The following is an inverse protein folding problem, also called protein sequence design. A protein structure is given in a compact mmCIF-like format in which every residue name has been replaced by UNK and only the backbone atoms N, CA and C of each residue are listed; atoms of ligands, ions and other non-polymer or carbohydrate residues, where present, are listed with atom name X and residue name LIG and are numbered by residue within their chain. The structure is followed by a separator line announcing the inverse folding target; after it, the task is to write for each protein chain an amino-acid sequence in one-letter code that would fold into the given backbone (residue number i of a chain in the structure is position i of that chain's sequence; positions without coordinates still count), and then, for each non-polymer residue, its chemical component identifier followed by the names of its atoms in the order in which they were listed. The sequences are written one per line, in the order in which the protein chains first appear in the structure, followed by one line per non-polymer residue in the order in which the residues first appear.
data_IF_747735244183
#
_entry.id   IF_747735244183
#
_cell.length_a   1.000
_cell.length_b   1.000
_cell.length_c   1.000
_cell.angle_alpha   90.00
_cell.angle_beta   90.00
_cell.angle_gamma   90.00
#
_symmetry.space_group_name_H-M   'P 1'
#
loop_
_entity.id
_entity.type
_entity.pdbx_description
1 polymer ?
#
# COMPACT_ATOMS: atom_id res chain seq x y z
N UNK A 1 40.11 -4.06 -18.81
CA UNK A 1 40.26 -4.61 -17.53
C UNK A 1 39.32 -3.45 -16.92
N UNK A 2 38.13 -3.48 -16.92
CA UNK A 2 37.19 -2.59 -16.43
C UNK A 2 37.16 -2.72 -14.55
N UNK A 3 37.56 -1.99 -14.49
CA UNK A 3 37.52 -1.98 -12.71
C UNK A 3 36.71 -1.77 -12.33
N UNK A 4 35.81 -2.29 -11.74
CA UNK A 4 33.99 -2.07 -10.42
C UNK A 4 34.77 -1.43 -9.61
N UNK A 5 34.26 -0.07 -9.40
CA UNK A 5 34.40 0.71 -8.22
C UNK A 5 34.16 -0.02 -6.56
N UNK A 6 35.06 0.06 -6.20
CA UNK A 6 34.42 -0.31 -4.68
C UNK A 6 33.08 0.11 -4.02
N UNK A 7 31.92 -0.18 -4.00
CA UNK A 7 30.82 -0.20 -3.29
C UNK A 7 30.98 0.93 -2.06
N UNK A 8 31.07 1.99 -1.99
CA UNK A 8 31.32 2.71 -0.30
C UNK A 8 29.74 2.51 -0.06
N UNK A 9 29.80 1.22 0.84
CA UNK A 9 28.41 1.20 1.86
C UNK A 9 28.41 2.45 2.41
N UNK A 10 29.82 3.30 3.29
CA UNK A 10 29.27 4.07 4.67
C UNK A 10 28.78 5.66 3.90
N UNK A 11 29.15 5.89 2.58
CA UNK A 11 28.26 7.06 1.71
C UNK A 11 26.84 6.89 1.54
N UNK A 12 26.46 5.27 1.37
CA UNK A 12 24.92 4.97 1.04
C UNK A 12 24.60 4.99 2.29
N UNK A 13 24.74 4.51 3.24
CA UNK A 13 24.12 4.95 4.59
C UNK A 13 23.81 5.61 5.01
N UNK A 14 24.70 6.74 4.62
CA UNK A 14 24.90 8.17 5.07
C UNK A 14 23.75 9.02 4.64
N UNK A 15 23.55 8.67 3.02
CA UNK A 15 22.78 9.15 2.20
C UNK A 15 21.41 8.35 2.88
N UNK A 16 21.04 7.13 2.99
CA UNK A 16 19.66 6.73 3.21
C UNK A 16 19.12 6.88 4.54
N UNK A 17 19.87 7.81 5.46
CA UNK A 17 19.99 8.12 6.79
C UNK A 17 19.00 9.73 6.46
N UNK A 18 18.95 10.67 5.15
CA UNK A 18 19.04 11.58 5.03
C UNK A 18 17.82 11.38 5.12
N UNK A 19 17.15 12.90 4.97
CA UNK A 19 15.44 13.53 5.03
C UNK A 19 15.46 13.68 3.39
N UNK A 20 15.75 13.75 2.53
CA UNK A 20 15.79 14.21 1.37
C UNK A 20 16.40 13.10 0.12
N UNK A 21 15.86 12.05 -0.14
CA UNK A 21 15.96 11.09 -1.24
C UNK A 21 15.85 11.62 -2.80
N UNK A 22 16.97 12.81 -2.90
CA UNK A 22 17.33 13.28 -4.71
C UNK A 22 16.83 12.40 -5.37
N UNK A 23 15.59 11.67 -6.29
CA UNK A 23 16.03 11.08 -6.95
C UNK A 23 16.63 11.80 -8.55
N UNK A 24 17.69 11.45 -8.92
CA UNK A 24 18.81 12.55 -9.98
C UNK A 24 17.92 12.31 -11.17
N UNK A 25 17.72 13.22 -11.81
CA UNK A 25 16.73 13.60 -13.23
C UNK A 25 17.47 12.41 -14.19
N UNK A 26 17.15 11.43 -14.52
CA UNK A 26 17.40 10.58 -15.45
C UNK A 26 17.83 9.20 -14.98
N UNK A 27 17.46 8.72 -13.63
CA UNK A 27 17.14 7.57 -12.83
C UNK A 27 17.00 6.37 -13.90
N UNK A 28 17.45 5.56 -14.19
CA UNK A 28 16.74 4.40 -14.84
C UNK A 28 15.94 3.77 -14.15
N UNK A 29 14.42 3.96 -13.34
CA UNK A 29 13.76 2.94 -12.88
C UNK A 29 14.00 1.09 -13.10
N UNK A 30 15.14 0.56 -12.29
CA UNK A 30 15.41 -0.81 -12.30
C UNK A 30 13.83 -1.11 -11.59
N UNK A 31 13.44 -1.81 -12.64
CA UNK A 31 12.36 -3.12 -12.25
C UNK A 31 13.13 -4.15 -11.90
N UNK A 32 13.30 -5.25 -11.21
CA UNK A 32 13.86 -6.42 -10.99
C UNK A 32 13.35 -7.04 -11.99
N UNK A 33 13.78 -8.33 -12.40
CA UNK A 33 13.07 -9.51 -13.46
C UNK A 33 12.33 -10.28 -12.33
N UNK A 34 11.29 -11.06 -13.03
CA UNK A 34 10.46 -11.99 -11.90
C UNK A 34 11.18 -12.60 -10.91
N UNK A 35 12.61 -13.38 -11.12
CA UNK A 35 13.65 -14.09 -10.54
C UNK A 35 14.39 -13.26 -9.51
N UNK A 36 14.10 -11.48 -9.82
CA UNK A 36 14.99 -10.91 -8.75
C UNK A 36 14.14 -10.80 -7.61
N UNK A 37 12.86 -10.48 -7.99
CA UNK A 37 11.75 -10.64 -7.17
C UNK A 37 11.49 -11.61 -6.23
N UNK A 38 12.08 -12.81 -6.69
CA UNK A 38 11.59 -14.35 -5.93
C UNK A 38 13.13 -14.06 -4.90
N UNK A 39 14.27 -13.52 -5.69
CA UNK A 39 15.16 -13.75 -5.00
C UNK A 39 15.73 -12.46 -3.79
N UNK A 40 14.92 -11.32 -4.01
CA UNK A 40 14.86 -10.64 -2.75
C UNK A 40 13.90 -11.00 -1.56
N UNK A 41 12.84 -12.21 -1.97
CA UNK A 41 11.55 -12.13 -1.22
C UNK A 41 12.00 -13.19 -0.53
N UNK A 42 13.08 -13.91 -1.20
CA UNK A 42 13.61 -15.41 0.05
C UNK A 42 14.68 -14.60 1.01
N UNK A 43 15.41 -13.53 0.27
CA UNK A 43 16.02 -12.90 1.60
C UNK A 43 14.89 -11.74 2.79
N UNK A 44 14.21 -11.78 2.67
CA UNK A 44 13.08 -10.97 3.33
C UNK A 44 13.00 -12.17 4.27
N UNK A 45 11.67 -13.10 3.61
CA UNK A 45 11.60 -14.49 4.05
C UNK A 45 12.48 -14.65 5.27
N UNK A 46 13.81 -14.87 5.02
CA UNK A 46 14.92 -15.07 6.00
C UNK A 46 15.30 -14.39 7.36
N UNK A 47 14.82 -13.42 6.85
CA UNK A 47 14.74 -12.02 7.94
C UNK A 47 14.06 -11.71 8.73
N UNK A 48 12.73 -12.53 8.54
CA UNK A 48 11.45 -12.14 9.41
C UNK A 48 11.59 -13.21 10.55
N UNK A 49 11.67 -12.72 11.60
CA UNK A 49 11.87 -13.98 13.07
C UNK A 49 10.96 -13.57 13.68
N UNK A 50 9.78 -12.29 13.75
CA UNK A 50 8.86 -12.46 14.41
C UNK A 50 7.20 -12.55 13.64
N UNK A 51 6.06 -13.30 14.05
CA UNK A 51 5.22 -13.62 13.03
C UNK A 51 4.74 -12.47 12.74
N UNK A 52 4.60 -11.42 13.07
CA UNK A 52 4.20 -9.97 12.80
C UNK A 52 5.01 -9.45 11.75
N UNK A 53 6.50 -9.92 11.28
CA UNK A 53 7.00 -9.56 10.11
C UNK A 53 6.75 -10.26 8.84
N UNK A 54 6.74 -12.03 9.29
CA UNK A 54 5.61 -12.74 8.71
C UNK A 54 4.77 -12.28 8.24
N UNK A 55 3.77 -12.46 8.86
CA UNK A 55 2.23 -11.24 8.31
C UNK A 55 2.43 -10.72 7.19
N UNK A 56 2.93 -9.50 7.60
CA UNK A 56 3.77 -8.22 6.52
C UNK A 56 4.02 -8.80 5.90
N UNK A 57 5.15 -9.55 5.48
CA UNK A 57 5.61 -10.12 3.96
C UNK A 57 4.03 -10.98 3.25
N UNK A 58 3.88 -11.84 4.28
CA UNK A 58 2.37 -12.62 3.21
C UNK A 58 1.51 -11.78 2.94
N UNK A 59 1.71 -10.60 3.26
CA UNK A 59 0.39 -9.34 2.77
C UNK A 59 1.04 -8.53 1.93
N UNK A 60 2.40 -7.89 1.63
CA UNK A 60 3.49 -7.90 0.85
C UNK A 60 3.09 -8.66 -0.77
N UNK A 61 2.64 -9.85 -0.84
CA UNK A 61 2.44 -10.81 -1.88
C UNK A 61 1.61 -10.00 -2.80
N UNK A 62 0.22 -9.49 -2.40
CA UNK A 62 -0.73 -9.08 -3.48
C UNK A 62 -1.36 -7.88 -3.83
N UNK A 63 -0.29 -6.87 -3.75
CA UNK A 63 -0.17 -5.51 -4.53
C UNK A 63 -0.94 -4.82 -3.25
N UNK A 64 -1.99 -3.70 -3.15
CA UNK A 64 -3.01 -3.33 -2.41
C UNK A 64 -4.40 -4.38 -2.77
N UNK A 65 -4.81 -4.96 -1.59
CA UNK A 65 -5.65 -5.87 -1.84
C UNK A 65 -6.94 -5.02 -2.56
N UNK A 66 -7.35 -6.25 -3.77
CA UNK A 66 -8.54 -5.27 -3.81
C UNK A 66 -9.91 -5.28 -2.80
N UNK A 67 -10.58 -4.63 -2.86
CA UNK A 67 -11.68 -4.55 -2.16
C UNK A 67 -13.30 -5.14 -1.93
N UNK A 68 -12.64 -5.86 -3.60
CA UNK A 68 -13.51 -7.17 -4.13
C UNK A 68 -13.08 -8.43 -3.70
N UNK A 69 -13.00 -9.13 -2.27
CA UNK A 69 -12.36 -10.61 -2.51
C UNK A 69 -12.24 -11.73 -3.98
N UNK A 70 -13.66 -11.46 -4.47
CA UNK A 70 -13.82 -12.17 -5.44
C UNK A 70 -13.54 -11.73 -6.99
N UNK A 71 -12.77 -10.82 -7.04
CA UNK A 71 -12.47 -9.72 -8.04
C UNK A 71 -10.65 -10.59 -9.00
N UNK A 72 -10.44 -10.68 -10.23
CA UNK A 72 -9.26 -11.60 -10.08
C UNK A 72 -8.17 -10.55 -10.12
N UNK A 73 -6.99 -10.93 -9.88
CA UNK A 73 -5.85 -9.96 -9.56
C UNK A 73 -5.61 -9.17 -10.47
N UNK A 74 -4.98 -7.78 -10.44
CA UNK A 74 -4.85 -6.78 -10.78
C UNK A 74 -5.87 -5.79 -11.32
N UNK A 75 -7.57 -6.68 -11.02
CA UNK A 75 -8.72 -5.67 -11.00
C UNK A 75 -8.53 -4.67 -9.78
N UNK A 76 -8.80 -3.14 -10.41
CA UNK A 76 -9.18 -2.00 -9.49
C UNK A 76 -10.75 -1.64 -9.79
N UNK A 77 -10.85 -1.98 -7.95
CA UNK A 77 -12.46 -1.71 -7.55
C UNK A 77 -12.58 -0.20 -8.73
N UNK A 78 -14.15 0.20 -8.89
CA UNK A 78 -14.72 1.19 -9.18
C UNK A 78 -14.53 2.43 -8.49
N UNK A 79 -14.21 3.66 -9.04
CA UNK A 79 -13.97 5.01 -7.79
C UNK A 79 -15.43 5.71 -8.63
N UNK A 80 -15.74 6.02 -6.85
CA UNK A 80 -16.66 7.03 -6.66
C UNK A 80 -15.97 8.44 -6.01
N UNK A 81 -16.21 9.77 -7.43
CA UNK A 81 -16.23 10.93 -7.04
C UNK A 81 -17.56 11.68 -6.52
N UNK A 82 -17.65 11.80 -5.00
CA UNK A 82 -18.73 12.65 -4.81
C UNK A 82 -18.29 14.02 -4.23
N UNK A 83 -19.36 14.83 -4.14
CA UNK A 83 -18.85 16.17 -3.42
C UNK A 83 -19.56 15.94 -1.86
N UNK A 84 -19.33 16.02 -0.66
CA UNK A 84 -19.86 15.90 0.43
C UNK A 84 -20.10 17.89 1.12
N UNK A 85 -21.06 18.10 1.44
CA UNK A 85 -21.39 19.24 2.34
C UNK A 85 -20.33 18.94 3.42
N UNK A 86 -19.45 20.10 3.69
CA UNK A 86 -18.59 19.94 4.79
C UNK A 86 -19.09 20.02 6.29
N UNK A 87 -20.17 19.75 6.75
CA UNK A 87 -20.89 19.65 8.05
C UNK A 87 -20.92 17.67 7.91
N UNK A 88 -21.00 17.46 6.83
CA UNK A 88 -21.13 15.79 6.55
C UNK A 88 -20.23 15.39 6.93
N UNK A 89 -19.00 15.75 5.68
CA UNK A 89 -17.87 15.60 5.79
C UNK A 89 -16.86 15.47 7.72
N UNK A 90 -17.08 16.21 8.19
CA UNK A 90 -16.91 16.75 9.70
C UNK A 90 -17.51 15.85 10.23
N UNK A 91 -18.70 15.34 10.14
CA UNK A 91 -19.48 14.65 11.26
C UNK A 91 -19.03 12.93 10.67
N UNK A 92 -18.65 12.70 9.39
CA UNK A 92 -18.00 11.35 9.11
C UNK A 92 -16.86 10.71 9.52
N UNK A 93 -15.85 12.11 9.51
CA UNK A 93 -14.43 11.94 9.85
C UNK A 93 -14.31 11.48 11.75
N UNK A 94 -15.20 12.53 12.15
CA UNK A 94 -14.91 12.12 13.77
C UNK A 94 -15.77 10.89 13.94
N UNK A 95 -16.74 10.39 13.28
CA UNK A 95 -17.25 9.17 13.50
C UNK A 95 -16.09 8.04 13.17
N UNK A 96 -15.23 7.96 12.32
CA UNK A 96 -14.37 7.30 11.27
C UNK A 96 -13.25 6.63 12.55
N UNK A 97 -12.98 8.21 12.87
CA UNK A 97 -11.99 8.35 13.96
C UNK A 97 -12.42 7.43 15.13
N UNK A 98 -13.58 7.73 15.64
CA UNK A 98 -13.58 7.11 16.66
C UNK A 98 -14.11 5.80 16.94
N UNK A 99 -14.15 5.62 15.92
CA UNK A 99 -14.04 3.51 15.49
C UNK A 99 -12.78 3.29 14.85
N UNK A 100 -11.81 3.74 14.86
CA UNK A 100 -10.82 3.55 14.63
C UNK A 100 -10.53 2.89 13.16
N UNK A 101 -11.33 3.24 12.34
CA UNK A 101 -11.49 2.84 11.12
C UNK A 101 -11.24 4.20 10.03
N UNK A 102 -10.94 3.73 8.73
CA UNK A 102 -11.04 4.65 7.14
C UNK A 102 -12.64 5.06 6.89
N UNK A 103 -12.48 6.45 6.55
CA UNK A 103 -13.20 6.94 6.13
C UNK A 103 -13.93 6.03 4.92
N UNK A 104 -13.43 5.75 4.09
CA UNK A 104 -13.44 4.79 2.92
C UNK A 104 -14.66 3.48 3.25
N UNK A 105 -14.14 2.65 4.39
CA UNK A 105 -14.86 1.80 4.94
C UNK A 105 -16.21 1.90 5.20
N UNK A 106 -16.02 3.44 6.23
CA UNK A 106 -17.11 3.94 7.07
C UNK A 106 -18.55 4.18 5.83
N UNK A 107 -18.06 5.21 4.57
CA UNK A 107 -19.14 5.05 3.37
C UNK A 107 -19.42 4.23 2.56
N UNK A 108 -18.35 2.98 2.54
CA UNK A 108 -18.91 1.96 1.89
C UNK A 108 -20.14 0.75 2.77
N UNK A 109 -19.87 0.78 4.06
CA UNK A 109 -20.67 0.36 4.73
C UNK A 109 -22.29 1.22 4.91
N UNK A 110 -22.14 2.42 5.14
CA UNK A 110 -23.13 3.20 4.93
C UNK A 110 -24.40 2.92 3.83
N UNK A 111 -23.10 3.19 2.53
CA UNK A 111 -24.13 2.40 1.60
C UNK A 111 -24.70 1.31 1.25
N UNK A 112 -23.75 0.78 1.77
CA UNK A 112 -23.98 -1.09 1.57
C UNK A 112 -25.81 -1.50 2.45
N UNK A 113 -25.59 -0.60 3.96
CA UNK A 113 -26.84 -0.34 5.06
C UNK A 113 -27.78 0.16 4.26
N UNK A 114 -27.64 1.51 3.40
CA UNK A 114 -28.51 2.05 2.59
C UNK A 114 -29.24 1.20 1.42
N UNK A 115 -28.70 0.64 0.71
CA UNK A 115 -28.99 -0.48 -0.24
C UNK A 115 -29.75 -2.10 0.38
N UNK A 116 -29.57 -2.36 1.74
CA UNK A 116 -29.66 -2.89 2.02
C UNK A 116 -31.37 -2.48 2.61
N UNK A 117 -31.07 -1.76 3.29
CA UNK A 117 -32.78 -1.19 4.38
C UNK A 117 -33.61 -0.54 2.80
N UNK A 118 -33.41 -0.30 1.95
CA UNK A 118 -33.97 0.36 0.87
C UNK A 118 -34.18 -0.83 -0.81
N UNK A 119 -33.82 -1.74 -0.66
CA UNK A 119 -33.76 -2.85 -1.52
C UNK A 119 -35.26 -3.23 -1.21
N UNK A 120 -36.08 -2.91 -2.49
CA UNK A 120 -37.83 -3.06 -2.59
C UNK A 120 -38.50 -1.74 -2.29
N UNK A 121 -38.66 -0.60 -2.57
CA UNK A 121 -40.58 -0.55 -2.86
C UNK A 121 -40.12 -0.45 -4.30
#
# INVERSE_FOLDING_TARGET
MSTNPETDYDALAAWAQSDEPTIQPGTKMIRGTAADHDALRAMLEAGAETEEEKALLARARRGRPSLDPTATPGTTSPMWRVRAPGPLDARARARAEAEERDLSALVRQAVEEYLTNHAAS
#
